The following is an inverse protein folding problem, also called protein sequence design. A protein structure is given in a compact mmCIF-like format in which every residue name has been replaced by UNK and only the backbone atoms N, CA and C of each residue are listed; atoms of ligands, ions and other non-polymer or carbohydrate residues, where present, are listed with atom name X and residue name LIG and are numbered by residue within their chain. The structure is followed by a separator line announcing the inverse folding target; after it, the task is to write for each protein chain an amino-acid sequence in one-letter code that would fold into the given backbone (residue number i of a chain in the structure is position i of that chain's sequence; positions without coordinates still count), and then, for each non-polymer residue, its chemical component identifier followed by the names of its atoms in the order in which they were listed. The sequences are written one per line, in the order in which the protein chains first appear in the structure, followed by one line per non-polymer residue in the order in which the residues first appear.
data_IF_234970129202
#
_entry.id   IF_234970129202
#
_cell.length_a   1.000
_cell.length_b   1.000
_cell.length_c   1.000
_cell.angle_alpha   90.00
_cell.angle_beta   90.00
_cell.angle_gamma   90.00
#
_symmetry.space_group_name_H-M   'P 1'
#
loop_
_entity.id
_entity.type
_entity.pdbx_description
1 polymer ?
#
# COMPACT_ATOMS: atom_id res chain seq x y z
N UNK A 1 28.89 -2.24 9.37
CA UNK A 1 28.64 -2.67 10.87
C UNK A 1 27.14 -2.94 10.84
N UNK A 2 26.39 -4.25 10.90
CA UNK A 2 24.92 -4.60 10.50
C UNK A 2 24.15 -4.53 11.84
N UNK A 3 23.66 -3.11 11.59
CA UNK A 3 22.44 -2.70 12.56
C UNK A 3 21.69 -3.91 13.08
N UNK A 4 21.55 -3.94 14.46
CA UNK A 4 20.84 -5.05 14.59
C UNK A 4 19.05 -4.77 14.16
N UNK A 5 18.55 -5.50 13.91
CA UNK A 5 16.71 -5.49 13.56
C UNK A 5 16.11 -4.68 14.08
N UNK A 6 16.54 -4.60 15.90
CA UNK A 6 16.04 -3.72 16.91
C UNK A 6 16.19 -2.59 16.71
N UNK A 7 17.41 -1.82 16.61
CA UNK A 7 17.82 -0.74 16.09
C UNK A 7 17.50 0.41 15.05
N UNK A 8 16.67 -0.48 14.34
CA UNK A 8 15.43 0.09 13.28
C UNK A 8 14.40 0.70 13.66
N UNK A 9 13.96 -0.19 14.71
CA UNK A 9 12.61 0.06 14.92
C UNK A 9 12.46 1.24 16.24
N UNK A 10 13.12 1.77 16.73
CA UNK A 10 13.70 2.59 17.61
C UNK A 10 12.32 2.51 18.89
N UNK A 11 12.88 0.60 19.22
CA UNK A 11 11.57 0.76 20.24
C UNK A 11 10.02 0.36 20.35
N UNK A 12 9.56 0.77 19.00
CA UNK A 12 8.22 0.82 18.19
C UNK A 12 7.98 -1.00 18.22
N UNK A 13 8.23 -1.65 19.15
CA UNK A 13 8.35 -3.15 18.66
C UNK A 13 7.48 -3.89 19.49
N UNK A 14 6.11 -4.69 19.17
CA UNK A 14 5.06 -5.05 19.84
C UNK A 14 5.48 -6.65 19.05
N UNK A 15 5.71 -7.11 17.90
CA UNK A 15 5.97 -8.19 17.78
C UNK A 15 6.98 -8.29 16.36
N UNK A 16 7.61 -8.98 15.93
CA UNK A 16 8.64 -8.84 15.01
C UNK A 16 8.20 -10.65 14.32
N UNK A 17 7.92 -10.78 13.42
CA UNK A 17 7.76 -12.32 12.38
C UNK A 17 8.83 -12.37 11.18
N UNK A 18 9.43 -13.08 11.08
CA UNK A 18 10.30 -13.72 9.80
C UNK A 18 9.61 -14.18 9.00
N UNK A 19 9.46 -14.07 7.67
CA UNK A 19 8.64 -14.45 6.75
C UNK A 19 10.08 -15.17 5.91
N UNK A 20 10.11 -16.53 5.70
CA UNK A 20 11.15 -17.02 5.03
C UNK A 20 10.35 -16.98 3.35
N UNK A 21 11.20 -16.17 2.48
CA UNK A 21 11.10 -16.19 0.96
C UNK A 21 11.42 -17.61 0.74
N UNK A 22 10.91 -18.16 -0.88
CA UNK A 22 11.00 -19.21 -1.56
C UNK A 22 12.62 -19.56 -2.35
N UNK A 23 13.05 -18.05 -2.38
CA UNK A 23 14.10 -18.07 -3.59
C UNK A 23 15.27 -17.05 -3.24
N UNK A 24 16.16 -17.00 -3.33
CA UNK A 24 17.18 -15.79 -3.24
C UNK A 24 16.68 -14.93 -3.38
N UNK A 25 17.71 -13.76 -2.83
CA UNK A 25 17.40 -12.07 -3.24
C UNK A 25 17.82 -11.91 -4.86
N UNK A 26 18.82 -12.77 -5.38
CA UNK A 26 19.78 -12.70 -7.04
C UNK A 26 18.34 -13.09 -7.86
N UNK A 27 17.87 -14.81 -7.56
CA UNK A 27 16.91 -15.24 -8.12
C UNK A 27 15.51 -14.52 -8.36
N UNK A 28 15.08 -13.76 -7.40
CA UNK A 28 13.78 -12.93 -7.28
C UNK A 28 13.87 -11.36 -7.91
N UNK A 29 15.71 -10.92 -8.26
CA UNK A 29 15.60 -9.99 -8.67
C UNK A 29 15.56 -10.44 -10.67
N UNK A 30 15.83 -11.45 -10.84
CA UNK A 30 15.94 -12.01 -12.10
C UNK A 30 14.16 -12.04 -12.78
N UNK A 31 13.57 -12.93 -11.57
CA UNK A 31 11.83 -13.11 -11.96
C UNK A 31 11.51 -11.78 -12.07
N UNK A 32 12.12 -10.54 -11.00
CA UNK A 32 11.06 -9.06 -10.90
C UNK A 32 11.48 -9.09 -12.56
N UNK A 33 12.94 -9.10 -12.94
CA UNK A 33 13.02 -8.59 -14.33
C UNK A 33 12.38 -8.71 -15.43
N UNK A 34 11.41 -10.30 -15.30
CA UNK A 34 10.77 -11.11 -16.40
C UNK A 34 9.16 -10.40 -16.64
N UNK A 35 9.05 -9.69 -15.54
CA UNK A 35 7.83 -8.90 -15.44
C UNK A 35 7.86 -7.59 -15.54
N UNK A 36 8.66 -6.97 -16.35
CA UNK A 36 9.06 -5.65 -16.45
C UNK A 36 8.03 -4.96 -15.53
N UNK A 37 9.02 -4.49 -14.43
CA UNK A 37 8.66 -3.35 -13.30
C UNK A 37 9.29 -2.22 -13.92
N UNK A 38 7.90 -0.86 -13.38
CA UNK A 38 8.45 0.65 -13.78
C UNK A 38 9.69 1.08 -13.09
N UNK A 39 9.85 2.05 -13.20
CA UNK A 39 10.16 3.23 -12.28
C UNK A 39 9.53 4.86 -13.05
N UNK A 40 9.49 5.47 -12.61
CA UNK A 40 9.12 7.18 -12.77
C UNK A 40 10.75 7.99 -12.76
N UNK A 41 11.12 8.25 -13.56
CA UNK A 41 12.12 8.86 -14.06
C UNK A 41 12.08 9.76 -15.25
N UNK A 42 12.84 11.30 -15.14
CA UNK A 42 12.09 11.98 -15.96
C UNK A 42 11.25 12.64 -16.39
N UNK A 43 10.39 11.78 -15.80
CA UNK A 43 8.56 12.60 -16.28
C UNK A 43 8.09 11.72 -16.99
N UNK A 44 8.72 10.51 -17.08
CA UNK A 44 8.09 9.53 -17.76
C UNK A 44 8.37 8.07 -16.51
N UNK A 45 7.39 6.72 -17.15
CA UNK A 45 7.64 5.81 -16.61
C UNK A 45 8.16 4.52 -17.67
N UNK A 46 9.28 4.17 -17.14
CA UNK A 46 10.48 3.75 -18.06
C UNK A 46 10.83 1.91 -16.92
N UNK A 47 11.23 1.13 -17.87
CA UNK A 47 11.64 -0.23 -17.72
C UNK A 47 12.67 -0.01 -16.50
N UNK A 48 12.39 -0.91 -15.18
CA UNK A 48 13.56 -0.52 -14.29
C UNK A 48 14.77 -2.15 -14.46
N UNK A 49 16.09 -1.71 -14.30
CA UNK A 49 16.90 -2.37 -14.41
C UNK A 49 17.12 -3.22 -12.95
N UNK A 50 17.67 -4.24 -13.15
CA UNK A 50 18.19 -5.37 -12.35
C UNK A 50 18.98 -4.43 -10.62
N UNK A 51 19.39 -3.47 -11.17
CA UNK A 51 19.92 -2.29 -9.95
C UNK A 51 18.96 -1.88 -9.77
N UNK A 52 17.88 -0.98 -10.61
CA UNK A 52 17.18 -0.79 -9.74
C UNK A 52 15.82 -1.15 -9.24
N UNK A 53 16.03 -2.49 -9.27
CA UNK A 53 14.97 -3.83 -8.90
C UNK A 53 15.29 -4.10 -7.50
N UNK A 54 16.96 -4.72 -7.32
CA UNK A 54 17.37 -4.92 -6.21
C UNK A 54 17.66 -3.47 -5.05
N UNK A 55 17.27 -2.21 -5.26
CA UNK A 55 17.35 -0.99 -4.66
C UNK A 55 16.30 -1.11 -3.58
N UNK A 56 14.98 -1.21 -3.84
CA UNK A 56 13.42 -1.56 -3.58
C UNK A 56 13.33 -3.12 -3.43
N UNK A 57 14.08 -3.82 -3.90
CA UNK A 57 13.34 -5.67 -3.20
C UNK A 57 14.59 -5.94 -2.56
N UNK A 58 15.97 -5.66 -1.72
CA UNK A 58 16.62 -5.80 -0.69
C UNK A 58 15.70 -5.26 0.37
N UNK A 59 15.07 -6.26 1.41
CA UNK A 59 14.43 -6.09 2.50
C UNK A 59 15.45 -5.22 3.73
N UNK A 60 16.52 -5.58 3.11
CA UNK A 60 17.72 -4.71 4.69
C UNK A 60 17.59 -3.57 4.39
N UNK A 61 17.45 -3.00 2.83
CA UNK A 61 17.50 -1.65 2.72
C UNK A 61 15.97 -0.79 3.05
N UNK A 62 15.06 -1.35 3.25
CA UNK A 62 13.97 -1.13 3.72
C UNK A 62 13.82 -0.90 4.84
N UNK A 63 14.82 -1.30 6.22
CA UNK A 63 14.64 -1.57 7.53
C UNK A 63 15.36 -0.14 8.40
N UNK A 64 15.83 1.04 7.32
CA UNK A 64 16.08 2.19 7.88
C UNK A 64 14.99 3.74 7.62
N UNK A 65 14.90 4.21 8.80
CA UNK A 65 13.82 5.81 8.74
C UNK A 65 12.35 4.82 8.57
N UNK A 66 11.44 6.43 7.63
CA UNK A 66 10.37 5.89 7.06
C UNK A 66 10.45 4.31 6.57
N UNK A 67 11.16 3.88 5.98
CA UNK A 67 10.76 3.06 5.36
C UNK A 67 10.72 1.56 5.51
N UNK A 68 10.98 1.64 6.91
CA UNK A 68 10.86 0.44 7.83
C UNK A 68 9.16 -0.01 7.81
N UNK A 69 8.41 1.48 7.68
CA UNK A 69 6.63 0.93 7.54
C UNK A 69 6.47 -0.12 6.40
N UNK A 70 7.66 0.45 5.38
CA UNK A 70 7.11 -1.29 4.29
C UNK A 70 6.74 -2.68 5.37
N UNK A 71 6.91 -2.54 6.29
CA UNK A 71 6.91 -4.31 6.56
C UNK A 71 6.38 -4.13 8.24
N UNK A 72 5.50 -3.26 8.10
CA UNK A 72 4.10 -3.01 9.02
C UNK A 72 3.27 -3.66 9.08
N UNK A 73 2.77 -4.71 9.76
CA UNK A 73 1.32 -5.61 9.61
C UNK A 73 0.12 -4.41 9.41
N UNK A 74 -0.26 -4.92 8.23
CA UNK A 74 -1.86 -4.24 7.70
C UNK A 74 -3.07 -4.62 8.58
N UNK A 75 -2.98 -6.21 8.93
CA UNK A 75 -4.02 -6.65 9.50
C UNK A 75 -3.83 -6.39 10.94
N UNK A 76 -3.16 -5.26 11.69
CA UNK A 76 -3.31 -4.56 12.60
C UNK A 76 -4.49 -3.73 12.55
N UNK A 77 -4.93 -3.64 13.56
CA UNK A 77 -5.86 -2.01 13.65
C UNK A 77 -5.28 -1.25 14.61
N UNK A 78 -5.04 0.02 14.95
CA UNK A 78 -4.29 0.97 15.48
C UNK A 78 -5.48 1.55 15.65
N UNK A 79 -5.41 2.28 16.95
CA UNK A 79 -6.41 2.87 17.73
C UNK A 79 -6.69 4.49 17.62
N UNK A 80 -6.75 4.48 16.63
CA UNK A 80 -6.69 5.54 15.24
C UNK A 80 -7.92 5.99 15.72
N UNK A 81 -8.65 7.56 15.89
CA UNK A 81 -9.57 8.65 15.80
C UNK A 81 -9.95 8.63 14.52
N UNK A 82 -11.78 9.33 14.45
CA UNK A 82 -12.16 9.24 13.32
C UNK A 82 -11.41 11.20 12.64
N UNK A 83 -11.20 12.08 13.96
CA UNK A 83 -10.48 12.94 13.98
C UNK A 83 -8.89 13.46 13.45
N UNK A 84 -8.53 12.46 13.76
CA UNK A 84 -6.99 12.36 13.37
C UNK A 84 -6.75 11.69 11.59
N UNK A 85 -8.15 10.88 11.71
CA UNK A 85 -7.71 10.60 10.04
C UNK A 85 -8.10 11.68 9.36
N UNK A 86 -9.48 12.41 9.39
CA UNK A 86 -9.67 13.71 8.64
C UNK A 86 -8.74 14.30 8.45
N UNK A 87 -8.07 14.70 9.52
CA UNK A 87 -6.58 15.59 9.98
C UNK A 87 -5.57 15.66 8.94
N UNK A 88 -5.68 13.97 8.44
CA UNK A 88 -5.05 13.46 7.45
C UNK A 88 -5.42 13.63 6.01
N UNK A 89 -7.08 13.57 6.01
CA UNK A 89 -7.51 14.13 4.79
C UNK A 89 -7.88 15.45 4.23
N UNK A 90 -7.55 16.38 5.46
CA UNK A 90 -7.83 17.99 4.34
C UNK A 90 -7.46 18.30 3.14
N UNK A 91 -7.89 18.79 2.31
CA UNK A 91 -7.18 19.50 1.17
C UNK A 91 -7.26 18.03 0.18
N UNK A 92 -7.95 16.74 0.39
CA UNK A 92 -7.70 15.04 -0.55
C UNK A 92 -9.00 14.88 -1.01
N UNK A 93 -9.39 16.74 -1.74
CA UNK A 93 -10.55 16.06 -2.65
C UNK A 93 -12.08 15.42 -2.03
N UNK A 94 -12.30 14.34 -3.48
CA UNK A 94 -13.31 13.58 -2.61
C UNK A 94 -13.37 12.71 -1.39
N UNK A 95 -11.93 12.67 -0.83
CA UNK A 95 -11.65 11.75 0.18
C UNK A 95 -11.93 12.87 1.80
N UNK A 96 -11.69 14.08 1.59
CA UNK A 96 -12.19 14.61 2.72
C UNK A 96 -13.40 14.92 3.63
N UNK A 97 -13.31 14.81 4.90
CA UNK A 97 -13.99 14.20 5.63
C UNK A 97 -14.89 13.00 5.82
N UNK A 98 -13.88 11.82 4.82
CA UNK A 98 -13.90 10.16 4.92
C UNK A 98 -13.71 9.59 5.91
N UNK A 99 -12.79 10.15 6.77
CA UNK A 99 -12.25 9.41 7.90
C UNK A 99 -12.96 8.47 9.04
N UNK A 100 -14.38 8.81 8.76
CA UNK A 100 -15.26 7.27 9.21
C UNK A 100 -15.36 6.26 8.48
N UNK A 101 -15.18 6.33 7.40
CA UNK A 101 -16.19 5.36 5.90
C UNK A 101 -14.46 4.60 6.17
N UNK A 102 -13.08 5.04 5.97
CA UNK A 102 -12.10 4.44 6.32
C UNK A 102 -11.51 3.46 7.69
N UNK A 103 -12.39 3.76 8.85
CA UNK A 103 -12.51 3.65 10.08
C UNK A 103 -13.46 2.08 10.19
N UNK A 104 -14.48 2.58 9.69
CA UNK A 104 -15.66 1.49 9.15
C UNK A 104 -14.69 0.30 8.32
N UNK A 105 -14.51 0.71 7.28
CA UNK A 105 -13.64 -0.39 6.31
C UNK A 105 -13.01 -1.14 6.72
N UNK A 106 -11.92 -0.79 7.84
CA UNK A 106 -10.92 -1.37 8.22
C UNK A 106 -10.85 -2.36 9.21
N UNK A 107 -12.35 -2.11 10.10
CA UNK A 107 -12.92 -2.94 10.92
C UNK A 107 -13.54 -4.01 9.98
N UNK A 108 -14.48 -3.54 8.94
CA UNK A 108 -15.34 -4.75 8.69
C UNK A 108 -14.40 -5.52 7.87
N UNK A 109 -13.41 -5.18 7.31
CA UNK A 109 -12.91 -5.97 6.40
C UNK A 109 -11.30 -6.34 6.93
N UNK A 110 -10.73 -6.59 8.28
CA UNK A 110 -9.84 -5.99 9.10
C UNK A 110 -8.54 -5.71 8.30
N UNK A 111 -8.22 -4.55 7.91
CA UNK A 111 -7.39 -3.82 7.35
C UNK A 111 -7.03 -2.78 7.90
N UNK A 112 -5.52 -2.04 8.10
CA UNK A 112 -5.44 -0.94 8.88
C UNK A 112 -6.05 0.02 8.23
N UNK A 113 -7.25 1.10 8.96
CA UNK A 113 -7.92 2.01 8.34
C UNK A 113 -7.07 3.62 7.90
N UNK A 114 -5.55 3.50 8.14
CA UNK A 114 -4.25 4.60 8.23
C UNK A 114 -4.07 3.78 6.98
N UNK A 115 -3.31 2.79 6.76
CA UNK A 115 -2.98 2.23 5.79
C UNK A 115 -3.91 2.41 4.13
N UNK A 116 -5.69 2.36 4.46
CA UNK A 116 -6.67 2.43 3.63
C UNK A 116 -6.81 3.79 3.20
N UNK A 117 -6.29 4.83 4.55
CA UNK A 117 -6.54 6.27 3.66
C UNK A 117 -5.31 7.01 2.84
N UNK A 118 -4.22 6.18 3.55
CA UNK A 118 -3.03 6.93 2.70
C UNK A 118 -3.19 6.33 1.56
N UNK A 119 -3.23 5.32 0.84
CA UNK A 119 -3.46 4.25 -0.05
C UNK A 119 -4.35 4.70 -0.85
N UNK A 120 -5.56 5.01 -0.79
CA UNK A 120 -6.51 5.79 -1.31
C UNK A 120 -5.69 6.96 -1.35
N UNK A 121 -5.31 7.93 -0.90
CA UNK A 121 -4.82 8.94 -1.03
C UNK A 121 -3.71 9.10 -2.19
N UNK A 122 -2.44 8.31 -2.15
CA UNK A 122 -1.69 7.61 -3.39
C UNK A 122 -2.33 7.89 -4.66
N UNK A 123 -3.13 6.63 -4.67
CA UNK A 123 -3.73 6.10 -5.75
C UNK A 123 -4.73 6.93 -6.78
N UNK A 124 -5.29 7.78 -5.78
CA UNK A 124 -6.29 9.16 -6.27
C UNK A 124 -5.58 10.47 -6.84
N UNK A 125 -4.35 10.45 -6.41
CA UNK A 125 -3.66 12.00 -6.67
C UNK A 125 -4.14 12.66 -5.64
N UNK A 126 -4.69 12.45 -4.49
CA UNK A 126 -5.20 12.87 -3.18
C UNK A 126 -6.76 13.51 -3.25
N UNK A 127 -7.34 11.93 -3.64
CA UNK A 127 -8.83 12.15 -4.51
C UNK A 127 -8.94 13.52 -5.64
N UNK A 128 -8.61 13.70 -6.44
CA UNK A 128 -8.47 14.74 -7.44
C UNK A 128 -8.19 13.75 -8.64
N UNK A 129 -8.24 13.13 -9.13
CA UNK A 129 -8.22 12.31 -10.44
C UNK A 129 -9.81 12.17 -10.78
N UNK A 130 -9.87 11.95 -12.15
CA UNK A 130 -10.95 12.12 -12.60
C UNK A 130 -12.13 10.26 -12.66
N UNK A 131 -10.98 9.63 -12.06
CA UNK A 131 -11.18 8.28 -11.46
C UNK A 131 -12.16 7.78 -10.36
N UNK A 132 -11.09 8.93 -9.43
CA UNK A 132 -11.84 9.18 -8.05
C UNK A 132 -12.19 9.33 -7.98
N UNK A 133 -12.87 11.05 -8.57
CA UNK A 133 -14.00 11.54 -9.11
C UNK A 133 -15.52 11.25 -9.71
N UNK A 134 -15.15 10.23 -10.03
CA UNK A 134 -16.63 9.38 -11.19
C UNK A 134 -16.70 10.23 -12.12
N UNK A 135 -15.22 10.65 -12.88
CA UNK A 135 -15.97 11.72 -13.68
C UNK A 135 -15.32 11.35 -14.96
N UNK A 136 -15.34 9.74 -15.24
CA UNK A 136 -14.95 9.22 -16.63
C UNK A 136 -16.02 8.87 -17.42
N UNK A 137 -15.53 9.45 -19.14
CA UNK A 137 -16.71 9.62 -19.90
C UNK A 137 -17.55 8.18 -19.87
N UNK A 138 -18.99 7.99 -20.10
CA UNK A 138 -19.50 7.14 -19.94
C UNK A 138 -19.45 6.03 -18.74
N UNK A 139 -18.86 6.25 -17.90
CA UNK A 139 -19.10 5.60 -16.62
C UNK A 139 -19.10 7.08 -15.32
N UNK A 140 -19.85 7.97 -15.67
CA UNK A 140 -20.13 8.99 -14.50
C UNK A 140 -20.71 8.29 -13.24
N UNK A 141 -20.37 9.00 -11.84
CA UNK A 141 -21.30 8.82 -10.88
C UNK A 141 -20.49 7.01 -10.22
N UNK A 142 -19.70 6.67 -11.10
CA UNK A 142 -18.62 5.33 -10.75
C UNK A 142 -17.40 5.87 -10.58
N UNK A 143 -17.04 5.20 -8.66
CA UNK A 143 -15.86 5.31 -8.06
C UNK A 143 -14.76 4.50 -7.79
N UNK A 144 -13.46 4.71 -8.45
CA UNK A 144 -12.45 3.62 -7.64
C UNK A 144 -11.27 4.26 -6.69
N UNK A 145 -11.25 3.74 -5.38
CA UNK A 145 -10.61 4.86 -4.72
C UNK A 145 -9.01 3.64 -4.60
N UNK A 146 -8.85 3.15 -4.98
CA UNK A 146 -8.04 2.51 -4.83
C UNK A 146 -6.76 1.97 -6.17
N UNK A 147 -7.43 2.59 -7.40
CA UNK A 147 -6.73 1.69 -8.85
C UNK A 147 -6.72 0.39 -9.27
N UNK A 148 -8.20 -0.25 -8.47
CA UNK A 148 -8.22 -1.39 -8.60
C UNK A 148 -8.83 -1.50 -10.06
N UNK A 149 -7.73 -2.74 -10.48
CA UNK A 149 -8.12 -3.31 -12.25
C UNK A 149 -7.82 -1.82 -13.04
N UNK A 150 -7.45 -0.67 -12.66
CA UNK A 150 -7.28 0.27 -13.36
C UNK A 150 -5.39 0.30 -14.31
N UNK A 151 -5.99 -0.65 -15.13
CA UNK A 151 -4.66 -0.44 -16.20
C UNK A 151 -4.71 0.87 -17.35
N UNK A 152 -5.73 1.14 -17.68
CA UNK A 152 -6.26 2.43 -18.10
C UNK A 152 -7.47 3.02 -17.15
N UNK A 153 -7.98 4.41 -16.83
CA UNK A 153 -8.79 5.54 -16.42
C UNK A 153 -10.10 4.47 -16.51
N UNK A 154 -10.90 4.21 -17.86
CA UNK A 154 -11.34 3.55 -18.41
C UNK A 154 -11.69 2.13 -18.09
N UNK A 155 -10.74 1.10 -18.07
CA UNK A 155 -10.76 0.08 -17.09
C UNK A 155 -11.28 0.05 -15.71
N UNK A 156 -10.60 1.28 -14.67
CA UNK A 156 -11.08 1.15 -13.47
C UNK A 156 -12.57 1.44 -13.51
N UNK A 157 -12.88 2.56 -14.36
CA UNK A 157 -14.51 2.82 -14.04
C UNK A 157 -15.46 1.86 -14.43
N UNK A 158 -15.17 0.96 -15.76
CA UNK A 158 -15.88 -0.07 -16.21
C UNK A 158 -15.70 -1.04 -14.41
N UNK A 159 -14.97 -1.44 -14.00
CA UNK A 159 -14.62 -2.06 -12.81
C UNK A 159 -15.36 -1.80 -11.54
N UNK A 160 -15.61 -0.34 -11.44
CA UNK A 160 -16.15 0.23 -10.02
C UNK A 160 -17.66 0.45 -11.08
N UNK A 161 -18.46 0.25 -12.26
CA UNK A 161 -20.07 -0.03 -12.84
C UNK A 161 -19.97 -1.32 -12.22
N UNK A 162 -19.13 -2.72 -12.38
CA UNK A 162 -19.66 -4.17 -12.41
C UNK A 162 -19.78 -4.12 -10.87
N UNK A 163 -18.82 -3.37 -10.37
CA UNK A 163 -19.04 -3.70 -8.46
C UNK A 163 -20.17 -2.69 -7.96
N UNK A 164 -20.93 -2.04 -8.35
CA UNK A 164 -21.61 -1.08 -7.88
C UNK A 164 -21.47 0.20 -7.31
N UNK A 165 -20.11 0.45 -7.34
CA UNK A 165 -19.37 1.46 -6.38
C UNK A 165 -19.91 2.99 -7.39
N UNK A 166 -21.12 3.19 -6.98
CA UNK A 166 -21.97 4.41 -7.71
C UNK A 166 -21.47 5.79 -6.40
N UNK A 167 -20.65 5.70 -5.08
CA UNK A 167 -20.32 6.54 -4.37
C UNK A 167 -19.03 6.72 -3.40
N UNK A 168 -18.38 7.61 -3.24
CA UNK A 168 -17.46 7.08 -2.73
C UNK A 168 -17.61 6.55 -1.35
N UNK A 169 -18.70 6.37 -1.13
CA UNK A 169 -18.65 5.49 0.27
C UNK A 169 -18.71 3.49 -0.09
N UNK A 170 -19.14 3.58 -1.17
CA UNK A 170 -18.81 2.27 -1.66
C UNK A 170 -17.81 1.56 -2.04
N UNK A 171 -16.86 3.18 -2.68
CA UNK A 171 -15.74 3.00 -3.49
C UNK A 171 -14.53 2.48 -2.32
N UNK A 172 -14.50 3.30 -1.45
CA UNK A 172 -13.95 2.93 -0.32
C UNK A 172 -14.01 1.41 0.49
N UNK A 173 -15.13 1.12 0.72
CA UNK A 173 -15.50 -0.23 1.29
C UNK A 173 -15.31 -1.13 0.44
N UNK A 174 -15.70 -1.23 -0.46
CA UNK A 174 -15.85 -2.41 -1.46
C UNK A 174 -14.07 -2.56 -2.44
N UNK A 175 -13.47 -1.64 -2.22
CA UNK A 175 -11.73 -1.26 -2.48
C UNK A 175 -11.17 -1.68 -1.57
N UNK A 176 -11.54 -1.56 -0.01
CA UNK A 176 -11.04 -2.26 1.37
C UNK A 176 -11.21 -3.86 1.61
N UNK A 177 -12.98 -4.01 1.27
CA UNK A 177 -13.10 -5.15 0.87
C UNK A 177 -12.16 -6.08 -0.25
N UNK A 178 -11.88 -5.45 -1.41
CA UNK A 178 -10.91 -6.36 -2.27
C UNK A 178 -9.39 -6.51 -1.73
N UNK A 179 -9.22 -5.65 -1.07
CA UNK A 179 -7.73 -5.19 -0.41
C UNK A 179 -7.80 -6.61 0.60
N UNK A 180 -8.66 -5.99 1.75
CA UNK A 180 -8.28 -7.36 2.81
C UNK A 180 -8.51 -8.69 2.13
N UNK A 181 -9.52 -9.41 1.23
CA UNK A 181 -9.17 -10.76 0.89
C UNK A 181 -8.36 -11.04 -0.10
N UNK A 182 -8.19 -10.38 -1.31
CA UNK A 182 -7.23 -10.43 -2.36
C UNK A 182 -5.65 -10.23 -1.94
N UNK A 183 -5.23 -9.50 -0.66
CA UNK A 183 -3.42 -9.42 -0.37
C UNK A 183 -4.12 -9.73 1.33
N UNK A 184 -4.50 -8.95 1.84
CA UNK A 184 -4.01 -9.34 3.71
C UNK A 184 -3.97 -10.64 3.63
N UNK A 185 -5.59 -11.16 4.14
CA UNK A 185 -5.99 -12.57 4.25
C UNK A 185 -5.36 -13.15 3.50
N UNK A 186 -4.80 -13.41 2.42
CA UNK A 186 -3.85 -13.95 1.29
C UNK A 186 -2.72 -13.99 1.76
N UNK A 187 -2.19 -13.22 2.90
CA UNK A 187 -0.85 -13.34 3.11
C UNK A 187 0.27 -12.48 2.68
N UNK A 188 -0.28 -11.57 2.27
CA UNK A 188 0.57 -10.11 1.49
C UNK A 188 0.03 -9.27 2.44
N UNK A 189 0.44 -9.52 3.98
CA UNK A 189 0.17 -8.54 4.90
C UNK A 189 0.98 -7.44 5.14
N UNK A 190 1.74 -7.03 4.35
CA UNK A 190 2.47 -6.02 3.94
C UNK A 190 2.88 -5.48 3.14
N UNK A 191 3.12 -4.00 3.18
CA UNK A 191 3.25 -2.78 1.78
C UNK A 191 4.44 -3.74 1.12
N UNK A 192 5.22 -4.18 1.41
CA UNK A 192 6.45 -4.95 1.19
C UNK A 192 6.01 -6.28 0.53
N UNK A 193 5.31 -7.22 0.99
CA UNK A 193 4.37 -8.10 0.42
C UNK A 193 3.50 -8.35 -0.67
N UNK A 194 2.80 -7.01 0.03
CA UNK A 194 1.93 -6.60 -1.50
C UNK A 194 2.72 -6.45 -3.00
N UNK A 195 3.75 -5.90 -2.89
CA UNK A 195 4.62 -5.21 -4.07
C UNK A 195 5.32 -6.22 -4.41
N UNK A 196 6.01 -7.12 -3.90
CA UNK A 196 7.28 -7.91 -4.24
C UNK A 196 6.91 -9.62 -4.16
N UNK A 197 5.54 -10.20 -3.39
CA UNK A 197 5.25 -10.84 -2.95
C UNK A 197 6.62 -12.47 -3.11
N UNK A 198 7.03 -12.01 -1.66
CA UNK A 198 8.29 -12.57 -1.67
C UNK A 198 7.99 -14.33 -1.60
N UNK A 199 6.74 -14.84 -1.53
CA UNK A 199 6.47 -16.21 -1.33
C UNK A 199 6.19 -16.87 -2.57
N UNK A 200 5.86 -16.04 -3.73
CA UNK A 200 6.09 -16.31 -5.03
C UNK A 200 6.46 -15.28 -5.91
N UNK A 201 7.88 -14.64 -6.25
CA UNK A 201 7.49 -13.53 -6.78
C UNK A 201 7.57 -13.03 -8.62
N UNK A 202 7.32 -12.14 -9.14
CA UNK A 202 6.61 -11.86 -10.26
C UNK A 202 4.95 -12.11 -10.27
N UNK A 203 4.35 -12.49 -9.36
CA UNK A 203 3.02 -12.91 -8.91
C UNK A 203 2.14 -12.12 -8.37
N UNK A 204 1.46 -11.85 -8.47
CA UNK A 204 -0.33 -10.85 -7.33
C UNK A 204 0.83 -9.96 -7.60
N UNK A 205 1.26 -8.91 -7.63
CA UNK A 205 1.96 -7.93 -7.16
C UNK A 205 0.58 -6.68 -7.49
N UNK A 206 0.32 -5.64 -6.31
CA UNK A 206 -0.08 -4.76 -6.43
C UNK A 206 -0.36 -3.53 -7.32
N UNK A 207 1.18 -3.62 -7.50
CA UNK A 207 1.78 -2.24 -8.44
C UNK A 207 2.88 -2.57 -8.92
N UNK A 208 2.89 -2.37 -10.26
CA UNK A 208 4.31 -2.37 -11.46
C UNK A 208 5.30 -0.91 -11.06
N UNK A 209 5.42 -0.28 -10.20
CA UNK A 209 5.78 0.46 -10.02
C UNK A 209 6.96 0.15 -8.67
N UNK A 210 8.13 -0.16 -8.91
CA UNK A 210 9.47 -0.42 -7.76
C UNK A 210 9.21 0.08 -6.50
N UNK A 211 9.05 1.76 -6.83
CA UNK A 211 9.29 2.14 -5.92
C UNK A 211 7.70 2.66 -4.99
N UNK A 212 6.48 1.85 -5.31
CA UNK A 212 5.77 1.87 -4.65
C UNK A 212 5.20 1.55 -3.10
N UNK A 213 6.31 0.54 -2.86
CA UNK A 213 5.90 0.42 -1.11
C UNK A 213 6.18 1.42 -0.85
N UNK A 214 7.99 1.78 -0.72
CA UNK A 214 7.85 3.19 -0.67
C UNK A 214 7.34 4.53 -0.72
N UNK A 215 7.11 4.58 -1.89
CA UNK A 215 5.75 5.85 -1.64
C UNK A 215 4.62 5.62 -0.61
N UNK A 216 4.63 5.11 -0.49
CA UNK A 216 3.62 4.70 0.43
C UNK A 216 3.91 4.48 2.39
N UNK A 217 5.01 4.10 2.30
CA UNK A 217 5.68 4.13 3.17
C UNK A 217 5.77 5.39 4.42
N UNK A 218 6.62 6.46 3.52
CA UNK A 218 6.31 7.38 3.48
C UNK A 218 5.54 8.16 4.25
N UNK A 219 4.29 8.21 3.44
CA UNK A 219 2.79 8.48 3.89
C UNK A 219 2.28 7.79 5.01
N UNK A 220 3.13 6.59 5.51
CA UNK A 220 2.27 5.91 6.35
C UNK A 220 2.97 6.52 7.94
N UNK A 221 4.45 6.42 7.70
CA UNK A 221 5.12 7.20 9.12
C UNK A 221 4.67 8.85 8.92
N UNK A 222 4.55 9.49 7.98
CA UNK A 222 3.91 10.79 8.82
C UNK A 222 2.86 10.17 9.68
N UNK A 223 1.67 10.00 9.42
CA UNK A 223 0.52 9.37 10.68
C UNK A 223 0.69 8.53 11.79
N UNK A 224 1.60 7.32 11.33
CA UNK A 224 1.96 6.89 12.34
C UNK A 224 3.25 7.38 13.76
N UNK A 225 4.07 8.25 12.94
CA UNK A 225 5.04 8.35 13.89
C UNK A 225 4.82 9.76 14.83
N UNK A 226 3.44 10.73 14.05
CA UNK A 226 3.34 11.48 13.94
C UNK A 226 2.09 11.27 15.72
N UNK A 227 1.00 10.33 15.49
CA UNK A 227 -0.06 10.24 16.71
C UNK A 227 -0.25 9.08 17.05
N UNK A 228 1.38 8.08 16.67
CA UNK A 228 1.50 6.80 17.56
C UNK A 228 3.03 6.61 17.59
N UNK A 229 3.61 7.61 18.33
CA UNK A 229 4.75 8.02 18.16
C UNK A 229 5.45 6.58 19.97
N UNK A 230 4.17 6.33 20.70
CA UNK A 230 4.78 5.76 22.00
C UNK A 230 3.71 4.21 22.09
N UNK A 231 3.91 3.71 20.52
CA UNK A 231 3.24 2.43 20.86
C UNK A 231 3.84 1.63 19.96
N UNK A 232 4.14 0.09 20.45
CA UNK A 232 4.74 -0.76 19.75
C UNK A 232 3.96 -1.40 18.35
N UNK A 233 4.50 -2.12 17.63
CA UNK A 233 3.83 -2.35 16.11
C UNK A 233 4.21 -3.77 15.99
N UNK A 234 3.42 -4.38 15.46
CA UNK A 234 3.94 -5.70 14.58
C UNK A 234 4.48 -5.95 13.48
N UNK A 235 5.46 -5.82 13.16
CA UNK A 235 6.44 -6.51 11.72
C UNK A 235 6.35 -7.24 11.45
N UNK A 236 6.89 -7.48 9.97
CA UNK A 236 6.88 -8.75 9.12
C UNK A 236 7.59 -8.70 8.13
N UNK A 237 9.12 -9.16 8.06
CA UNK A 237 10.11 -8.65 7.41
C UNK A 237 10.33 -10.20 6.83
N UNK A 238 10.38 -10.07 5.64
CA UNK A 238 10.56 -11.08 4.68
C UNK A 238 12.70 -11.91 4.99
N UNK A 239 12.71 -12.31 5.17
CA UNK A 239 14.57 -13.16 4.50
C UNK A 239 14.52 -13.73 3.34
N UNK A 240 15.09 -13.81 2.59
CA UNK A 240 15.63 -14.37 1.71
C UNK A 240 16.68 -15.34 1.67
N UNK A 241 16.53 -16.19 0.96
CA UNK A 241 17.49 -17.85 1.54
C UNK A 241 19.31 -17.35 1.07
#
# INVERSE_FOLDING_TARGET
MKLSVQDAFSGKIKSIVLTQALNTLEETVSIQEGVNPVKYESGAWVPATSTDILEFCDPALSLEGNQVMQHIKLSSIPDISIEHLNEFLVGKGVLEEAGMIFLVAGMVYHVDPIYLAVHSSLETGNGSSRLARGVVEGYEGYYNMYGIKAWTELNGAIYAKEQGWDSVYKAILGGAEYIGFNYIHAGQDTLYKMRWNPLNPGTHQYATDIAWASKQANKLADIYLEFFSDVGYQWDIPIYK
#
